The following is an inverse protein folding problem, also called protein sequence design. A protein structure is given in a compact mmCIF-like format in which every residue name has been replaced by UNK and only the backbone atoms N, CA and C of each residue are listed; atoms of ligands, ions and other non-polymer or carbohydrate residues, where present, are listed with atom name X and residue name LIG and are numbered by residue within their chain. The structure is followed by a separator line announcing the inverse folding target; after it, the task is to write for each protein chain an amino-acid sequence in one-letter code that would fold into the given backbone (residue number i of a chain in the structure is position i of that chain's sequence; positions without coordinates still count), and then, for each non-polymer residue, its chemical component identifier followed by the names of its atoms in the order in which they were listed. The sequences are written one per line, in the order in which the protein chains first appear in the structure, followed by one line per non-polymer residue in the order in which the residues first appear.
data_IF_759322409757
#
_entry.id   IF_759322409757
#
_cell.length_a   1.000
_cell.length_b   1.000
_cell.length_c   1.000
_cell.angle_alpha   90.00
_cell.angle_beta   90.00
_cell.angle_gamma   90.00
#
_symmetry.space_group_name_H-M   'P 1'
#
loop_
_entity.id
_entity.type
_entity.pdbx_description
1 polymer ?
#
# COMPACT_ATOMS: atom_id res chain seq x y z
N UNK A 1 -8.76 15.33 -14.15
CA UNK A 1 -8.17 16.36 -13.01
C UNK A 1 -8.35 16.34 -11.79
N UNK A 2 -9.70 16.05 -10.91
CA UNK A 2 -9.86 15.59 -9.50
C UNK A 2 -8.64 14.31 -8.94
N UNK A 3 -8.78 13.23 -9.87
CA UNK A 3 -8.05 12.48 -9.36
C UNK A 3 -6.40 12.41 -9.68
N UNK A 4 -5.86 13.81 -10.51
CA UNK A 4 -4.60 13.82 -10.51
C UNK A 4 -4.09 14.75 -9.63
N UNK A 5 -4.86 15.57 -8.85
CA UNK A 5 -4.40 16.88 -7.33
C UNK A 5 -4.86 16.02 -6.56
N UNK A 6 -5.58 14.75 -6.50
CA UNK A 6 -5.49 13.78 -5.02
C UNK A 6 -4.30 13.40 -4.91
N UNK A 7 -3.96 12.34 -6.18
CA UNK A 7 -2.15 11.87 -5.79
C UNK A 7 -1.22 13.08 -5.85
N UNK A 8 -1.23 14.04 -6.38
CA UNK A 8 -0.12 15.21 -5.79
C UNK A 8 -0.68 15.59 -4.15
N UNK A 9 -1.31 15.77 -4.04
CA UNK A 9 -1.92 15.96 -2.61
C UNK A 9 -0.88 14.66 -1.37
N UNK A 10 -1.17 13.10 -2.22
CA UNK A 10 -1.11 12.13 -0.90
C UNK A 10 0.42 12.27 -1.27
N UNK A 11 1.31 12.38 -2.78
CA UNK A 11 2.57 12.58 -2.63
C UNK A 11 3.50 13.84 -1.83
N UNK A 12 2.80 14.71 -2.10
CA UNK A 12 3.42 16.03 -1.01
C UNK A 12 2.96 15.63 0.41
N UNK A 13 1.81 14.99 1.03
CA UNK A 13 1.84 14.89 1.97
C UNK A 13 3.25 13.30 2.53
N UNK A 14 3.41 12.68 1.52
CA UNK A 14 4.18 11.45 1.79
C UNK A 14 5.74 12.14 2.33
N UNK A 15 6.01 13.45 1.20
CA UNK A 15 7.43 13.58 1.56
C UNK A 15 7.61 14.58 2.65
N UNK A 16 6.43 15.48 3.02
CA UNK A 16 6.30 16.04 4.55
C UNK A 16 6.56 15.14 5.44
N UNK A 17 6.10 13.74 5.09
CA UNK A 17 5.94 12.82 6.31
C UNK A 17 7.37 12.17 6.11
N UNK A 18 8.22 12.27 5.17
CA UNK A 18 9.56 11.55 5.04
C UNK A 18 10.33 12.99 5.74
N UNK A 19 10.03 13.81 5.35
CA UNK A 19 10.80 15.42 5.85
C UNK A 19 10.85 15.13 7.63
N UNK A 20 9.65 14.53 7.95
CA UNK A 20 9.74 15.40 9.51
C UNK A 20 10.27 14.30 9.68
N UNK A 21 9.98 13.05 9.40
CA UNK A 21 10.90 11.71 10.06
C UNK A 21 12.55 11.94 9.98
N UNK A 22 13.30 12.58 9.05
CA UNK A 22 14.36 12.73 8.88
C UNK A 22 14.46 13.93 9.82
N UNK A 23 13.80 15.18 9.88
CA UNK A 23 14.31 15.99 10.68
C UNK A 23 14.24 15.83 12.13
N UNK A 24 13.55 14.41 12.88
CA UNK A 24 13.24 13.83 13.93
C UNK A 24 14.68 12.99 13.99
N UNK A 25 15.01 12.36 12.77
CA UNK A 25 16.12 11.49 13.59
C UNK A 25 17.22 12.34 13.17
N UNK A 26 17.66 13.23 12.64
CA UNK A 26 18.63 14.17 12.59
C UNK A 26 18.74 15.29 13.85
N UNK A 27 17.89 15.03 14.53
CA UNK A 27 17.69 15.85 16.24
C UNK A 27 17.98 15.10 16.91
N UNK A 28 18.56 13.62 16.75
CA UNK A 28 18.91 12.88 17.77
C UNK A 28 19.98 11.63 17.65
N UNK A 29 20.20 11.70 16.12
CA UNK A 29 21.40 10.95 15.74
C UNK A 29 22.72 11.47 15.33
N UNK A 30 24.11 11.16 16.07
CA UNK A 30 25.38 11.40 15.94
C UNK A 30 25.60 11.06 14.69
N UNK A 31 26.72 12.21 13.96
CA UNK A 31 26.91 11.44 12.57
C UNK A 31 27.48 10.31 12.68
N UNK A 32 27.95 9.70 13.61
CA UNK A 32 28.79 8.00 13.56
C UNK A 32 27.49 7.07 13.57
N UNK A 33 26.38 7.21 13.88
CA UNK A 33 25.18 6.55 13.57
C UNK A 33 25.18 6.59 12.28
N UNK A 34 24.71 7.36 11.75
CA UNK A 34 24.35 7.46 10.43
C UNK A 34 24.75 6.44 9.40
N UNK A 35 26.42 6.68 9.78
CA UNK A 35 27.48 5.90 8.76
C UNK A 35 27.06 4.35 9.11
N UNK A 36 27.02 4.11 10.53
CA UNK A 36 26.82 2.61 10.84
C UNK A 36 25.22 2.12 10.12
N UNK A 37 24.53 3.20 10.04
CA UNK A 37 22.97 2.79 9.53
C UNK A 37 23.59 2.83 7.87
N UNK A 38 24.05 3.50 7.10
CA UNK A 38 24.48 2.97 5.65
C UNK A 38 25.38 1.90 5.10
N UNK A 39 26.33 1.51 6.80
CA UNK A 39 27.09 0.04 6.51
C UNK A 39 26.16 -0.69 6.39
N UNK A 40 24.92 -0.80 7.67
CA UNK A 40 24.33 -1.67 8.07
C UNK A 40 23.47 -1.99 6.88
N UNK A 41 22.75 -0.78 6.12
CA UNK A 41 21.94 -1.07 4.66
C UNK A 41 22.67 -2.12 3.68
N UNK A 42 24.13 -1.29 3.20
CA UNK A 42 24.67 -1.68 2.46
C UNK A 42 25.00 -3.37 2.95
N UNK A 43 25.16 -3.88 3.93
CA UNK A 43 25.83 -5.35 4.21
C UNK A 43 24.19 -6.37 4.30
N UNK A 44 23.73 -5.57 4.43
CA UNK A 44 21.81 -6.17 4.33
C UNK A 44 21.79 -6.54 2.71
N UNK A 45 21.63 -5.14 2.07
CA UNK A 45 21.74 -5.27 0.19
C UNK A 45 22.54 -5.81 -0.25
N UNK A 46 23.87 -6.76 0.39
CA UNK A 46 24.34 -7.76 -0.19
C UNK A 46 23.84 -8.81 0.37
N UNK A 47 23.47 -9.56 1.40
CA UNK A 47 22.71 -10.21 1.89
C UNK A 47 22.04 -10.64 1.21
N UNK A 48 20.77 -9.82 0.96
CA UNK A 48 19.35 -10.02 0.38
C UNK A 48 19.45 -10.03 -1.14
N UNK A 49 20.33 -9.18 -1.85
CA UNK A 49 20.98 -9.51 -3.45
C UNK A 49 21.82 -10.93 -3.66
N UNK A 50 22.17 -11.50 -3.05
CA UNK A 50 22.33 -13.40 -2.99
C UNK A 50 21.16 -14.31 -3.06
N UNK A 51 19.66 -13.73 -2.58
CA UNK A 51 18.55 -14.62 -2.93
C UNK A 51 17.28 -13.65 -3.79
N UNK A 52 17.62 -12.91 -3.80
CA UNK A 52 17.02 -11.99 -4.53
C UNK A 52 17.14 -11.57 -5.82
N UNK A 53 16.43 -11.46 -6.89
CA UNK A 53 16.50 -10.62 -8.07
C UNK A 53 16.10 -9.17 -7.97
N UNK A 54 17.22 -8.54 -8.23
CA UNK A 54 17.03 -6.75 -7.20
C UNK A 54 16.62 -6.23 -8.30
N UNK A 55 16.95 -6.04 -9.51
CA UNK A 55 15.99 -5.81 -10.32
C UNK A 55 13.94 -6.15 -10.75
N UNK A 56 14.19 -7.04 -10.29
CA UNK A 56 12.73 -7.55 -10.32
C UNK A 56 11.97 -6.95 -8.50
N UNK A 57 12.81 -7.20 -7.41
CA UNK A 57 12.15 -6.60 -6.48
C UNK A 57 11.73 -4.96 -6.63
N UNK A 58 12.81 -4.53 -7.35
CA UNK A 58 12.59 -2.94 -7.37
C UNK A 58 11.10 -2.99 -8.57
N UNK A 59 11.20 -3.79 -9.26
CA UNK A 59 9.84 -3.49 -10.35
C UNK A 59 8.48 -3.44 -9.54
N UNK A 60 8.84 -4.73 -8.56
CA UNK A 60 7.35 -5.17 -7.91
C UNK A 60 7.06 -4.42 -6.89
N UNK A 61 8.30 -3.52 -6.27
CA UNK A 61 8.37 -2.48 -5.38
C UNK A 61 7.64 -1.26 -5.67
N UNK A 62 7.88 -0.72 -7.20
CA UNK A 62 7.69 0.47 -7.87
C UNK A 62 6.18 0.54 -8.02
N UNK A 63 5.79 -0.24 -8.39
CA UNK A 63 4.33 -0.89 -8.96
C UNK A 63 3.63 -1.18 -7.57
N UNK A 64 4.12 -1.55 -6.74
CA UNK A 64 3.25 -1.56 -5.66
C UNK A 64 2.48 -0.68 -5.17
N UNK A 65 4.10 0.69 -4.88
CA UNK A 65 3.66 1.95 -4.91
C UNK A 65 3.05 3.25 -5.87
N UNK A 66 3.38 2.73 -6.57
CA UNK A 66 2.23 3.35 -7.80
C UNK A 66 1.07 2.95 -7.76
N UNK A 67 0.75 1.68 -7.20
CA UNK A 67 -1.33 1.29 -7.32
C UNK A 67 -1.40 1.47 -6.10
N UNK A 68 -0.56 1.72 -5.32
CA UNK A 68 -0.76 2.22 -3.57
C UNK A 68 -1.51 3.63 -3.67
N UNK A 69 -0.55 4.86 -4.34
CA UNK A 69 -0.89 6.02 -4.48
C UNK A 69 -1.89 6.27 -5.01
N UNK A 70 -2.50 5.32 -5.72
CA UNK A 70 -3.73 5.41 -6.91
C UNK A 70 -5.19 5.14 -6.36
N UNK A 71 -4.89 3.72 -5.68
CA UNK A 71 -6.04 3.24 -4.72
C UNK A 71 -6.64 3.72 -3.65
N UNK A 72 -5.64 4.32 -2.86
CA UNK A 72 -6.03 5.45 -2.07
C UNK A 72 -7.29 6.59 -2.17
N UNK A 73 -7.02 7.06 -3.30
CA UNK A 73 -8.09 8.14 -3.47
C UNK A 73 -9.18 7.67 -4.10
N UNK A 74 -9.01 6.51 -5.12
CA UNK A 74 -10.42 5.70 -5.68
C UNK A 74 -10.75 4.73 -4.60
N UNK A 75 -10.29 4.23 -3.60
CA UNK A 75 -10.93 4.01 -2.42
C UNK A 75 -12.03 5.25 -1.77
N UNK A 76 -11.75 6.64 -1.52
CA UNK A 76 -12.46 7.18 -1.03
C UNK A 76 -13.72 7.59 -2.70
N UNK A 77 -13.20 7.70 -3.62
CA UNK A 77 -14.48 7.79 -4.66
C UNK A 77 -15.37 6.87 -4.50
N UNK A 78 -14.97 5.69 -4.30
CA UNK A 78 -15.53 3.85 -4.28
C UNK A 78 -16.82 4.27 -2.92
N UNK A 79 -16.26 4.60 -1.59
CA UNK A 79 -16.83 4.73 -0.58
C UNK A 79 -18.06 5.70 -0.96
N UNK A 80 -18.12 7.22 -1.84
CA UNK A 80 -18.52 8.07 -2.07
C UNK A 80 -19.85 7.84 -2.44
N UNK A 81 -19.20 6.85 -4.01
CA UNK A 81 -20.03 6.17 -4.91
C UNK A 81 -21.41 5.11 -4.19
N UNK A 82 -20.63 4.26 -2.97
CA UNK A 82 -21.88 3.76 -2.51
C UNK A 82 -22.49 4.64 -1.55
N UNK A 83 -21.82 5.45 -1.00
CA UNK A 83 -22.94 6.60 0.01
C UNK A 83 -23.61 7.08 -1.05
N UNK A 84 -23.69 7.28 -2.15
CA UNK A 84 -24.76 7.86 -2.67
C UNK A 84 -26.08 6.65 -3.12
N UNK A 85 -25.89 5.98 -3.13
CA UNK A 85 -26.75 4.94 -3.18
C UNK A 85 -27.86 4.75 -2.73
N UNK A 86 -27.43 5.41 -0.96
CA UNK A 86 -28.38 5.41 -0.15
C UNK A 86 -29.33 7.19 0.19
N UNK A 87 -30.56 7.26 0.11
CA UNK A 87 -31.36 8.37 -0.34
C UNK A 87 -31.01 9.38 0.84
N UNK A 88 -31.09 8.50 2.03
CA UNK A 88 -31.18 9.23 3.95
C UNK A 88 -29.84 8.90 4.19
N UNK A 89 -28.94 10.29 4.81
CA UNK A 89 -27.85 10.24 5.70
C UNK A 89 -26.27 9.62 4.03
N UNK A 90 -26.43 10.43 3.23
CA UNK A 90 -25.36 10.00 2.11
C UNK A 90 -24.14 10.49 2.95
N UNK A 91 -23.56 10.93 3.56
CA UNK A 91 -22.36 11.05 4.14
C UNK A 91 -21.93 10.20 5.18
N UNK A 92 -23.48 9.61 5.84
CA UNK A 92 -22.65 8.78 6.99
C UNK A 92 -22.28 7.10 6.36
N UNK A 93 -23.39 7.12 5.62
CA UNK A 93 -23.25 5.93 4.80
C UNK A 93 -21.63 6.04 4.02
N UNK A 94 -21.07 6.83 3.08
CA UNK A 94 -19.97 7.25 2.92
C UNK A 94 -19.20 7.03 3.77
N UNK A 95 -18.92 7.27 4.63
CA UNK A 95 -17.79 6.75 6.20
C UNK A 95 -17.74 5.27 6.31
N UNK A 96 -19.16 4.76 6.36
CA UNK A 96 -19.36 3.13 6.89
C UNK A 96 -19.22 2.65 5.42
N UNK A 97 -19.29 2.79 4.89
CA UNK A 97 -18.42 2.33 3.30
C UNK A 97 -16.80 2.31 3.58
N UNK A 98 -16.28 3.37 3.61
CA UNK A 98 -15.09 3.38 3.48
C UNK A 98 -14.05 2.75 4.71
N UNK A 99 -14.91 3.12 6.00
CA UNK A 99 -14.86 1.52 7.02
C UNK A 99 -14.70 0.48 6.87
N UNK A 100 -15.73 -0.37 6.47
CA UNK A 100 -15.97 -1.39 5.64
C UNK A 100 -14.98 -1.86 4.87
N UNK A 101 -14.86 -1.58 3.67
CA UNK A 101 -13.74 -1.65 2.37
C UNK A 101 -12.44 -1.84 3.34
N UNK A 102 -12.02 -0.54 4.55
CA UNK A 102 -10.79 -0.70 5.11
C UNK A 102 -10.56 -2.21 5.81
N UNK A 103 -11.58 -2.41 6.76
CA UNK A 103 -11.54 -3.52 7.48
C UNK A 103 -11.60 -5.10 6.29
N UNK A 104 -12.19 -5.28 5.35
CA UNK A 104 -12.19 -6.15 4.41
C UNK A 104 -11.00 -6.33 4.02
N UNK A 105 -10.62 -5.50 3.48
CA UNK A 105 -9.03 -5.33 3.22
C UNK A 105 -7.73 -5.36 4.22
N UNK A 106 -7.85 -5.36 5.36
CA UNK A 106 -7.11 -5.74 6.61
C UNK A 106 -7.21 -7.12 7.31
N UNK A 107 -8.52 -7.60 6.79
CA UNK A 107 -8.66 -9.10 7.13
C UNK A 107 -8.02 -9.82 5.94
N UNK A 108 -8.19 -9.15 4.43
CA UNK A 108 -7.69 -10.30 3.32
C UNK A 108 -5.86 -10.32 3.70
N UNK A 109 -5.79 -9.56 3.99
CA UNK A 109 -4.13 -9.60 4.02
C UNK A 109 -3.59 -10.24 5.22
N UNK A 110 -4.46 -9.83 6.23
CA UNK A 110 -3.84 -10.58 7.23
C UNK A 110 -4.10 -11.94 6.88
N UNK A 111 -4.99 -12.51 6.88
CA UNK A 111 -5.36 -13.97 6.61
C UNK A 111 -4.01 -14.89 5.70
N UNK A 112 -3.61 -14.16 4.61
CA UNK A 112 -2.71 -14.14 3.41
C UNK A 112 -1.57 -14.07 4.30
N UNK A 113 -0.96 -13.15 5.19
CA UNK A 113 -0.14 -12.64 5.97
C UNK A 113 0.31 -14.78 6.81
N UNK A 114 -0.91 -14.68 7.76
CA UNK A 114 -1.00 -15.98 8.41
C UNK A 114 -0.42 -17.25 7.65
N UNK A 115 -1.41 -17.29 6.67
CA UNK A 115 -1.51 -18.34 5.73
C UNK A 115 0.34 -18.40 5.15
N UNK A 116 1.00 -17.41 5.01
CA UNK A 116 2.58 -17.42 4.30
C UNK A 116 3.38 -17.78 5.98
N UNK A 117 3.00 -16.96 7.07
CA UNK A 117 3.46 -17.23 7.80
C UNK A 117 4.20 -18.46 8.45
N UNK A 118 2.93 -19.07 8.37
CA UNK A 118 2.39 -20.67 9.05
C UNK A 118 3.06 -21.54 8.09
N UNK A 119 3.03 -21.29 7.25
CA UNK A 119 4.21 -22.25 5.89
C UNK A 119 5.62 -22.39 6.34
N UNK A 120 6.02 -21.20 6.99
CA UNK A 120 7.43 -20.99 7.35
C UNK A 120 7.57 -21.82 8.60
N UNK A 121 8.37 -22.92 8.44
CA UNK A 121 8.98 -23.51 9.59
C UNK A 121 10.14 -22.76 10.33
N UNK A 122 9.91 -22.53 11.39
CA UNK A 122 10.84 -21.32 12.09
C UNK A 122 12.05 -20.90 11.72
N UNK A 123 12.16 -19.78 11.42
CA UNK A 123 12.98 -18.72 10.98
C UNK A 123 14.28 -19.41 11.40
N UNK A 124 14.85 -20.19 11.18
CA UNK A 124 16.20 -20.57 11.05
C UNK A 124 17.21 -20.75 10.05
N UNK A 125 16.53 -20.65 9.04
CA UNK A 125 17.49 -20.57 7.75
C UNK A 125 16.99 -19.26 6.84
N UNK A 126 17.84 -18.23 6.77
CA UNK A 126 17.79 -17.27 5.95
C UNK A 126 17.01 -17.39 4.26
N UNK A 127 17.48 -18.42 3.78
CA UNK A 127 16.61 -18.77 2.71
C UNK A 127 15.28 -18.56 2.68
N UNK A 128 14.80 -19.48 3.75
CA UNK A 128 13.01 -19.17 3.58
C UNK A 128 12.61 -18.24 4.14
N UNK A 129 12.96 -17.46 4.99
CA UNK A 129 13.11 -15.78 4.98
C UNK A 129 12.37 -15.10 4.61
N UNK A 130 13.57 -14.99 3.06
CA UNK A 130 13.39 -14.49 2.30
C UNK A 130 12.29 -14.70 0.86
N UNK A 131 12.16 -15.72 0.77
CA UNK A 131 11.27 -16.79 0.00
C UNK A 131 9.89 -16.00 0.46
N UNK A 132 9.31 -16.44 1.77
CA UNK A 132 8.02 -15.79 2.21
C UNK A 132 7.87 -14.56 1.97
N UNK A 133 9.37 -13.28 2.09
CA UNK A 133 9.32 -12.08 1.90
C UNK A 133 9.21 -11.88 0.13
N UNK A 134 9.45 -12.58 -0.55
CA UNK A 134 8.92 -12.73 -2.11
C UNK A 134 7.26 -12.89 -2.66
N UNK A 135 7.46 -14.11 -1.22
CA UNK A 135 5.87 -14.66 -2.05
C UNK A 135 4.87 -13.50 -1.59
N UNK A 136 4.98 -12.89 -0.48
CA UNK A 136 4.19 -12.00 0.55
C UNK A 136 4.44 -10.57 -0.35
N UNK A 137 5.12 -10.21 -1.20
CA UNK A 137 5.69 -8.93 -2.17
C UNK A 137 5.02 -8.96 -3.28
N UNK A 138 4.58 -10.09 -4.22
CA UNK A 138 4.11 -10.50 -5.14
C UNK A 138 2.94 -10.77 -5.05
N UNK A 139 1.95 -11.33 -3.58
CA UNK A 139 0.58 -11.29 -3.10
C UNK A 139 0.60 -9.84 -3.56
N UNK A 140 1.11 -9.31 -2.43
CA UNK A 140 0.66 -7.62 -2.47
C UNK A 140 0.99 -6.82 -3.86
N UNK A 141 1.61 -6.48 -4.72
CA UNK A 141 1.44 -6.39 -5.67
C UNK A 141 0.19 -6.41 -6.63
N UNK A 142 0.04 -8.46 -6.93
CA UNK A 142 -1.30 -8.47 -7.30
C UNK A 142 -2.57 -7.70 -6.77
N UNK A 143 -2.40 -8.11 -5.81
CA UNK A 143 -3.62 -7.54 -4.58
C UNK A 143 -4.18 -5.95 -5.12
N UNK A 144 -3.00 -4.84 -4.49
CA UNK A 144 -2.97 -3.59 -4.99
C UNK A 144 -3.20 -3.34 -6.40
N UNK A 145 -3.14 -3.73 -7.25
CA UNK A 145 -3.17 -3.79 -8.98
C UNK A 145 -5.17 -4.21 -8.78
N UNK A 146 -5.55 -5.32 -8.31
CA UNK A 146 -6.52 -5.72 -8.76
C UNK A 146 -7.39 -4.80 -7.63
N UNK A 147 -7.60 -4.39 -6.35
CA UNK A 147 -8.04 -3.53 -6.05
C UNK A 147 -7.97 -1.87 -6.59
N UNK A 148 -7.06 -1.10 -7.23
CA UNK A 148 -7.27 -0.23 -7.92
C UNK A 148 -8.16 -0.18 -9.11
N UNK A 149 -8.28 -1.63 -9.55
CA UNK A 149 -9.30 -1.80 -10.61
C UNK A 149 -10.60 -1.89 -10.41
N UNK A 150 -10.92 -2.63 -9.29
CA UNK A 150 -11.52 -2.44 -8.32
C UNK A 150 -12.52 -1.49 -7.86
N UNK A 151 -12.08 -0.68 -7.08
CA UNK A 151 -12.35 0.64 -7.10
C UNK A 151 -12.74 1.65 -7.97
N UNK A 152 -11.85 1.42 -9.47
CA UNK A 152 -12.20 2.07 -10.29
C UNK A 152 -13.49 1.65 -10.83
N UNK A 153 -13.68 0.60 -11.23
CA UNK A 153 -15.01 -0.18 -12.05
C UNK A 153 -16.46 -0.13 -10.89
N UNK A 154 -16.03 0.40 -9.55
CA UNK A 154 -17.26 0.45 -8.46
C UNK A 154 -17.50 1.88 -9.20
N UNK A 155 -16.59 2.96 -9.13
CA UNK A 155 -16.85 4.15 -8.70
C UNK A 155 -17.35 4.31 -10.20
N UNK A 156 -16.93 4.00 -11.35
CA UNK A 156 -17.40 4.18 -12.83
C UNK A 156 -18.96 3.45 -12.95
N UNK A 157 -19.26 2.30 -12.43
CA UNK A 157 -20.22 1.88 -11.94
C UNK A 157 -21.45 2.41 -11.93
N UNK A 158 -21.35 3.11 -10.35
CA UNK A 158 -21.95 4.07 -9.39
C UNK A 158 -22.22 5.12 -10.15
N UNK A 159 -21.47 6.19 -10.94
CA UNK A 159 -21.06 7.30 -11.46
C UNK A 159 -22.24 6.97 -12.53
N UNK A 160 -21.89 6.33 -13.43
CA UNK A 160 -22.41 6.57 -14.80
C UNK A 160 -24.12 5.77 -14.85
N UNK A 161 -24.15 4.10 -14.10
CA UNK A 161 -25.74 4.16 -14.08
C UNK A 161 -26.24 3.88 -12.74
N UNK A 162 -26.00 4.29 -11.59
CA UNK A 162 -27.04 4.47 -10.51
C UNK A 162 -27.29 6.02 -10.46
N UNK A 163 -26.27 6.59 -10.92
CA UNK A 163 -26.55 8.14 -10.57
C UNK A 163 -27.27 9.22 -11.96
N UNK A 164 -26.56 8.91 -12.77
CA UNK A 164 -27.39 9.14 -14.14
C UNK A 164 -26.56 11.00 -13.91
N UNK A 165 -26.06 11.05 -13.70
CA UNK A 165 -25.01 12.53 -14.10
C UNK A 165 -24.34 12.66 -15.29
N UNK A 166 -25.57 12.88 -15.89
CA UNK A 166 -25.17 13.60 -17.63
C UNK A 166 -25.23 14.63 -17.26
#
# INVERSE_FOLDING_TARGET
AKLLSAVLWEILAGLLFILSIFIFFTGHLHLTDLQQIFRDIGTLYQEVSKYLNMPVFLIEVTITCIAGLISGPLMLYAAIALGHLFKKHRVLWAIISYFAIYVVMQIISSIYFSICGYSSPVISNSEYAVQTVKNYMLFTTIFSVACTAGFYAITDYVFTKKLNLE
#
